data_IF_805000449108
#
_entry.id   IF_805000449108
#
_cell.length_a   1.000
_cell.length_b   1.000
_cell.length_c   1.000
_cell.angle_alpha   90.00
_cell.angle_beta   90.00
_cell.angle_gamma   90.00
#
_symmetry.space_group_name_H-M   'P 1'
#
loop_
_entity.id
_entity.type
_entity.pdbx_description
1 polymer ?
#
# COMPACT_ATOMS: atom_id res chain seq x y z
N UNK A 1 -3.35 21.24 2.20
CA UNK A 1 -3.76 20.43 2.91
C UNK A 1 -4.09 18.82 2.73
N UNK A 2 -3.27 18.11 2.56
CA UNK A 2 -3.51 16.71 1.54
C UNK A 2 -4.07 15.85 2.81
N UNK A 3 -5.46 15.34 2.14
CA UNK A 3 -6.52 14.47 3.30
C UNK A 3 -5.82 13.71 3.23
N UNK A 4 -5.50 12.53 4.36
CA UNK A 4 -5.03 11.40 4.40
C UNK A 4 -5.86 10.30 4.16
N UNK A 5 -5.61 9.68 2.69
CA UNK A 5 -6.77 8.92 2.15
C UNK A 5 -6.53 7.40 2.90
N UNK A 6 -8.21 7.29 3.39
CA UNK A 6 -8.13 5.82 4.04
C UNK A 6 -8.48 5.05 3.17
N UNK A 7 -7.43 4.45 3.09
CA UNK A 7 -6.83 3.44 2.16
C UNK A 7 -7.77 2.03 2.31
N UNK A 8 -8.33 1.77 3.36
CA UNK A 8 -9.13 0.69 3.85
C UNK A 8 -10.47 0.68 3.24
N UNK A 9 -10.89 2.37 3.34
CA UNK A 9 -12.23 2.79 3.18
C UNK A 9 -12.42 2.66 1.08
N UNK A 10 -11.47 3.36 0.39
CA UNK A 10 -11.42 3.24 -0.55
C UNK A 10 -11.55 1.24 -1.21
N UNK A 11 -10.47 1.01 -0.54
CA UNK A 11 -10.09 -0.48 -1.05
C UNK A 11 -11.94 -1.49 -1.21
N UNK A 12 -12.48 -1.16 0.01
CA UNK A 12 -14.09 -1.66 0.56
C UNK A 12 -14.96 -1.21 -0.45
N UNK A 13 -15.16 0.02 -0.89
CA UNK A 13 -15.96 1.28 -1.63
C UNK A 13 -15.54 0.81 -3.23
N UNK A 14 -14.39 -0.04 -3.52
CA UNK A 14 -14.50 -0.73 -4.67
C UNK A 14 -14.56 -2.09 -4.64
N UNK A 15 -15.12 -2.73 -3.72
CA UNK A 15 -15.38 -4.45 -3.89
C UNK A 15 -13.78 -4.94 -3.09
N UNK A 16 -12.81 -4.74 -3.31
CA UNK A 16 -11.58 -5.00 -3.19
C UNK A 16 -10.97 -5.65 -1.70
N UNK A 17 -10.79 -6.83 -1.70
CA UNK A 17 -10.34 -7.42 -0.48
C UNK A 17 -9.41 -6.46 0.36
N UNK A 18 -9.60 -6.12 1.92
CA UNK A 18 -8.60 -4.95 2.56
C UNK A 18 -7.79 -6.13 3.43
N UNK A 19 -6.49 -6.48 2.67
CA UNK A 19 -5.54 -6.91 2.95
C UNK A 19 -4.27 -6.53 3.69
N UNK A 20 -3.39 -6.96 4.44
CA UNK A 20 -2.23 -6.69 5.18
C UNK A 20 -1.40 -5.96 3.96
N UNK A 21 -1.21 -6.26 2.61
CA UNK A 21 -0.43 -6.09 1.56
C UNK A 21 -1.07 -5.07 0.58
N UNK A 22 -1.96 -5.46 0.24
CA UNK A 22 -2.48 -3.93 -0.19
C UNK A 22 -2.77 -2.75 0.58
N UNK A 23 -2.45 -2.64 2.13
CA UNK A 23 -2.41 -1.50 2.86
C UNK A 23 -1.28 -1.12 2.53
N UNK A 24 -0.35 -2.23 2.92
CA UNK A 24 1.10 -1.89 3.14
C UNK A 24 1.52 -1.20 1.84
N UNK A 25 1.29 -1.91 0.04
CA UNK A 25 1.89 -1.21 -0.89
C UNK A 25 1.37 0.05 -0.90
N UNK A 26 0.18 0.56 -0.92
CA UNK A 26 -1.05 2.04 -1.16
C UNK A 26 -0.09 3.13 -0.26
N UNK A 27 0.16 2.47 1.17
CA UNK A 27 1.21 3.74 2.07
C UNK A 27 3.05 3.78 1.55
N UNK A 28 3.47 2.48 1.25
CA UNK A 28 4.73 2.89 0.53
C UNK A 28 4.90 3.18 -1.01
N UNK A 29 3.31 3.56 -1.70
CA UNK A 29 3.63 4.13 -2.83
C UNK A 29 3.28 5.53 -2.76
N UNK A 30 2.34 6.09 -1.52
CA UNK A 30 2.26 7.01 -0.76
C UNK A 30 3.57 8.32 -0.33
N UNK A 31 4.69 7.13 1.00
CA UNK A 31 5.83 7.39 1.33
C UNK A 31 6.95 8.25 0.20
N UNK A 32 6.87 6.98 -1.06
CA UNK A 32 7.78 7.13 -2.10
C UNK A 32 7.25 7.15 -3.41
N UNK A 33 6.93 8.45 -3.73
CA UNK A 33 6.12 8.99 -5.15
C UNK A 33 7.35 8.53 -6.42
N UNK A 34 6.52 8.28 -7.40
CA UNK A 34 7.28 7.70 -8.48
C UNK A 34 8.67 6.59 -8.44
N UNK A 35 8.75 5.45 -7.13
CA UNK A 35 9.36 4.71 -6.90
C UNK A 35 9.02 3.37 -8.00
N UNK A 36 10.31 2.36 -8.31
CA UNK A 36 9.46 1.32 -9.15
C UNK A 36 8.83 0.14 -8.21
N UNK A 37 8.39 -0.95 -9.01
CA UNK A 37 7.69 -2.00 -8.32
C UNK A 37 9.05 -2.89 -7.33
N UNK A 38 10.23 -3.01 -7.80
CA UNK A 38 11.00 -3.37 -7.12
C UNK A 38 10.76 -2.89 -5.75
N UNK A 39 11.42 -1.39 -5.73
CA UNK A 39 11.70 -0.85 -4.67
C UNK A 39 10.41 -0.86 -3.47
N UNK A 40 8.92 -0.49 -4.05
CA UNK A 40 7.73 -1.04 -3.21
C UNK A 40 8.09 -2.75 -3.03
N UNK A 41 8.44 -3.18 -3.49
CA UNK A 41 8.33 -5.00 -3.46
C UNK A 41 9.07 -5.34 -2.30
N UNK A 42 10.28 -4.58 -1.84
CA UNK A 42 11.38 -4.28 -1.03
C UNK A 42 11.16 -3.96 0.34
N UNK A 43 10.58 -2.66 -0.04
CA UNK A 43 9.37 -1.78 1.28
C UNK A 43 8.47 -2.74 1.67
N UNK A 44 7.85 -3.43 1.35
CA UNK A 44 6.37 -4.05 1.87
C UNK A 44 7.14 -5.49 2.75
N UNK A 45 8.09 -5.94 2.09
CA UNK A 45 8.52 -7.17 2.91
C UNK A 45 9.39 -6.84 3.92
N UNK A 46 9.73 -5.30 3.99
CA UNK A 46 10.81 -5.09 5.28
C UNK A 46 9.88 -4.84 6.44
N UNK A 47 8.43 -4.27 5.67
CA UNK A 47 7.02 -3.88 6.47
C UNK A 47 6.56 -5.24 7.26
N UNK A 48 6.06 -5.94 6.42
CA UNK A 48 5.44 -7.54 6.67
C UNK A 48 5.77 -8.52 6.71
N UNK A 49 6.77 -8.74 5.89
CA UNK A 49 7.53 -9.80 5.77
C UNK A 49 7.29 -10.46 4.20
N UNK A 50 6.57 -11.43 4.12
CA UNK A 50 6.32 -12.09 2.64
C UNK A 50 4.98 -12.23 2.13
N UNK A 51 4.78 -11.41 0.95
CA UNK A 51 4.03 -11.03 0.07
C UNK A 51 3.93 -11.79 -1.40
N UNK A 52 2.93 -12.40 -1.73
CA UNK A 52 2.56 -12.85 -2.53
C UNK A 52 2.10 -12.50 -4.30
#
# INVERSE_FOLDING_TARGET
MEVPVDNDVLLRQHGLQVTAQRLAVLRAVSDRSHSTADDIDRAVRAEIGAIS
#
